data_IF_003914845209
#
_entry.id   IF_003914845209
#
_cell.length_a   1.000
_cell.length_b   1.000
_cell.length_c   1.000
_cell.angle_alpha   90.00
_cell.angle_beta   90.00
_cell.angle_gamma   90.00
#
_symmetry.space_group_name_H-M   'P 1'
#
loop_
_entity.id
_entity.type
_entity.pdbx_description
1 polymer ?
#
# COMPACT_ATOMS: atom_id res chain seq x y z
N UNK A 1 26.07 -44.80 5.48
CA UNK A 1 26.73 -43.26 4.17
C UNK A 1 27.68 -42.00 4.75
N UNK A 2 27.33 -42.09 6.09
CA UNK A 2 28.06 -40.68 6.69
C UNK A 2 29.48 -41.12 6.63
N UNK A 3 30.09 -42.70 7.03
CA UNK A 3 31.08 -42.57 7.11
C UNK A 3 32.04 -42.33 5.28
N UNK A 4 31.49 -42.86 4.45
CA UNK A 4 31.56 -42.93 3.34
C UNK A 4 32.05 -41.18 2.90
N UNK A 5 30.95 -40.26 3.01
CA UNK A 5 31.32 -39.33 2.65
C UNK A 5 32.45 -38.84 3.22
N UNK A 6 32.42 -39.14 4.79
CA UNK A 6 33.75 -38.60 5.62
C UNK A 6 35.19 -39.05 4.94
N UNK A 7 35.07 -39.85 4.58
CA UNK A 7 36.10 -41.02 3.81
C UNK A 7 36.93 -40.35 2.35
N UNK A 8 35.57 -40.26 1.46
CA UNK A 8 35.85 -39.26 0.27
C UNK A 8 36.34 -38.23 0.79
N UNK A 9 35.95 -37.01 1.22
CA UNK A 9 36.32 -35.96 1.43
C UNK A 9 37.76 -35.50 2.07
N UNK A 10 38.17 -36.98 3.10
CA UNK A 10 40.04 -37.16 3.51
C UNK A 10 40.51 -36.74 1.63
N UNK A 11 39.91 -37.64 0.72
CA UNK A 11 40.45 -38.06 -0.35
C UNK A 11 40.56 -36.88 -1.17
N UNK A 12 39.49 -36.04 -1.57
CA UNK A 12 39.69 -34.98 -2.19
C UNK A 12 39.12 -33.62 -1.74
N UNK A 13 40.36 -32.75 -0.94
CA UNK A 13 40.53 -32.10 -0.42
C UNK A 13 40.03 -30.38 -1.08
N UNK A 14 40.29 -30.59 -1.80
CA UNK A 14 40.58 -29.52 -3.59
C UNK A 14 38.56 -29.50 -3.44
N UNK A 15 37.65 -30.40 -3.16
CA UNK A 15 36.06 -30.09 -3.33
C UNK A 15 36.04 -30.15 -1.81
N UNK A 16 36.53 -29.81 -0.69
CA UNK A 16 35.91 -29.29 0.48
C UNK A 16 34.43 -28.75 0.46
N UNK A 17 34.03 -27.82 -0.54
CA UNK A 17 32.80 -26.86 -0.72
C UNK A 17 31.49 -27.94 -1.12
N UNK A 18 32.19 -29.33 -1.94
CA UNK A 18 31.34 -30.10 -2.30
C UNK A 18 30.11 -31.19 -1.32
N UNK A 19 29.64 -30.50 -0.55
CA UNK A 19 29.00 -31.01 0.49
C UNK A 19 27.44 -31.31 -0.15
N UNK A 20 26.86 -32.20 0.63
CA UNK A 20 25.26 -32.91 0.33
C UNK A 20 24.54 -31.49 -0.38
N UNK A 21 24.29 -30.77 1.10
CA UNK A 21 23.80 -29.32 0.70
C UNK A 21 24.09 -28.43 -0.11
N UNK A 22 24.96 -28.27 -0.27
CA UNK A 22 25.92 -27.69 -1.61
C UNK A 22 25.64 -28.07 -3.01
N UNK A 23 25.73 -29.48 -3.03
CA UNK A 23 25.74 -29.88 -4.41
C UNK A 23 24.18 -29.88 -4.90
N UNK A 24 23.67 -30.25 -3.37
CA UNK A 24 22.00 -29.86 -4.02
C UNK A 24 21.61 -28.52 -4.47
N UNK A 25 21.89 -27.37 -3.29
CA UNK A 25 22.06 -26.23 -4.10
C UNK A 25 22.48 -26.02 -5.53
N UNK A 26 23.48 -26.24 -5.62
CA UNK A 26 24.04 -26.02 -7.05
C UNK A 26 23.42 -26.68 -7.79
N UNK A 27 22.85 -27.96 -7.76
CA UNK A 27 21.77 -28.51 -8.71
C UNK A 27 20.33 -28.03 -8.47
N UNK A 28 20.27 -27.05 -7.59
CA UNK A 28 18.98 -26.51 -7.80
C UNK A 28 18.91 -25.07 -8.43
N UNK A 29 19.68 -24.61 -7.84
CA UNK A 29 20.06 -22.96 -8.30
C UNK A 29 20.94 -22.64 -10.02
N UNK A 30 22.00 -23.49 -10.23
CA UNK A 30 22.65 -23.42 -11.70
C UNK A 30 22.48 -24.39 -12.27
N UNK A 31 22.47 -25.36 -12.11
CA UNK A 31 21.85 -26.70 -12.99
C UNK A 31 20.17 -26.79 -12.58
N UNK A 32 19.55 -25.94 -13.31
CA UNK A 32 17.67 -25.94 -13.39
C UNK A 32 17.54 -27.20 -13.79
N UNK A 33 16.93 -28.18 -12.65
CA UNK A 33 16.38 -29.55 -13.10
C UNK A 33 15.45 -29.33 -14.25
N UNK A 34 15.48 -29.86 -15.63
CA UNK A 34 14.52 -29.69 -16.61
C UNK A 34 13.92 -30.81 -16.50
N UNK A 35 13.66 -31.81 -15.07
CA UNK A 35 12.16 -32.52 -15.52
C UNK A 35 11.13 -32.13 -14.62
N UNK A 36 11.17 -31.17 -13.55
CA UNK A 36 10.55 -30.66 -13.05
C UNK A 36 9.42 -29.33 -13.44
N UNK A 37 8.14 -29.33 -12.37
CA UNK A 37 7.60 -27.93 -13.24
C UNK A 37 8.19 -26.91 -12.41
N UNK A 38 7.45 -25.87 -12.91
CA UNK A 38 8.11 -24.38 -12.66
C UNK A 38 7.85 -24.45 -10.76
N UNK A 39 6.56 -24.99 -10.03
CA UNK A 39 5.93 -24.42 -8.84
C UNK A 39 7.05 -25.71 -8.44
N UNK A 40 7.11 -27.07 -9.03
CA UNK A 40 8.22 -28.26 -7.86
C UNK A 40 9.60 -27.18 -7.67
N UNK A 41 10.14 -26.65 -8.57
CA UNK A 41 11.20 -25.69 -7.96
C UNK A 41 11.57 -24.56 -7.64
N UNK A 42 10.49 -23.86 -7.30
CA UNK A 42 10.38 -22.83 -6.70
C UNK A 42 10.15 -23.47 -5.20
N UNK A 43 8.75 -24.52 -4.90
CA UNK A 43 9.17 -25.40 -3.55
C UNK A 43 10.70 -25.18 -2.91
N UNK A 44 11.74 -26.13 -3.78
CA UNK A 44 12.86 -26.36 -3.30
C UNK A 44 13.76 -25.09 -2.94
N UNK A 45 13.64 -23.54 -4.11
CA UNK A 45 13.99 -22.83 -3.91
C UNK A 45 13.81 -21.99 -3.13
N UNK A 46 12.59 -21.78 -2.59
CA UNK A 46 12.19 -21.27 -1.20
C UNK A 46 12.48 -21.79 -0.34
N UNK A 47 12.67 -23.19 0.02
CA UNK A 47 12.77 -23.79 1.33
C UNK A 47 14.46 -23.35 1.72
N UNK A 48 15.60 -22.58 1.28
CA UNK A 48 16.75 -22.27 1.13
C UNK A 48 16.95 -21.28 1.79
N UNK A 49 17.28 -21.30 3.19
CA UNK A 49 17.39 -19.88 4.15
C UNK A 49 18.27 -18.81 3.00
N UNK A 50 19.28 -18.97 2.59
CA UNK A 50 19.55 -18.14 2.08
C UNK A 50 18.86 -17.16 0.39
N UNK A 51 18.36 -17.98 -0.14
CA UNK A 51 16.96 -17.43 -1.64
C UNK A 51 16.28 -16.95 -0.48
N UNK A 52 15.87 -17.35 0.62
CA UNK A 52 14.52 -16.47 1.32
C UNK A 52 15.38 -14.92 1.59
N UNK A 53 16.52 -14.73 2.13
CA UNK A 53 16.86 -13.61 2.11
C UNK A 53 17.06 -12.86 0.75
N UNK A 54 17.42 -13.29 -0.40
CA UNK A 54 17.62 -12.95 -1.51
C UNK A 54 17.00 -12.24 -2.00
N UNK A 55 16.12 -13.24 -1.87
CA UNK A 55 14.57 -12.87 -2.70
C UNK A 55 13.43 -11.34 -1.80
N UNK A 56 13.86 -11.51 -0.80
CA UNK A 56 13.30 -10.65 0.17
C UNK A 56 13.10 -9.02 -0.83
N UNK A 57 14.12 -8.21 -1.20
CA UNK A 57 13.95 -6.96 -1.72
C UNK A 57 13.24 -7.69 -2.89
N UNK A 58 12.86 -8.55 -3.72
CA UNK A 58 12.62 -8.22 -4.89
C UNK A 58 10.69 -8.53 -4.65
N UNK A 59 10.74 -9.32 -3.29
CA UNK A 59 9.32 -9.29 -3.27
C UNK A 59 8.58 -8.06 -2.24
N UNK A 60 9.27 -7.29 -1.47
CA UNK A 60 9.62 -5.93 -1.11
C UNK A 60 8.87 -5.13 -2.31
N UNK A 61 9.89 -4.92 -3.47
CA UNK A 61 9.48 -4.47 -4.50
C UNK A 61 8.28 -4.20 -5.06
N UNK A 62 8.32 -5.86 -5.58
CA UNK A 62 6.64 -6.08 -5.86
C UNK A 62 5.43 -5.46 -5.11
N UNK A 63 5.98 -5.92 -4.24
CA UNK A 63 4.51 -5.23 -3.31
C UNK A 63 4.36 -3.89 -3.11
N UNK A 64 5.69 -3.65 -3.32
CA UNK A 64 5.58 -1.47 -2.76
C UNK A 64 5.24 -1.50 -4.73
N UNK A 65 5.40 -1.93 -5.62
CA UNK A 65 4.58 -1.41 -7.16
C UNK A 65 3.37 -1.81 -6.72
N UNK A 66 2.71 -3.06 -6.83
CA UNK A 66 1.11 -3.17 -6.60
C UNK A 66 0.57 -1.98 -5.42
N UNK A 67 1.15 -2.00 -4.34
CA UNK A 67 0.52 -0.97 -3.67
C UNK A 67 0.87 0.42 -4.24
N UNK A 68 1.70 0.52 -4.91
CA UNK A 68 1.76 2.41 -5.31
C UNK A 68 0.48 2.39 -6.47
N UNK A 69 0.37 1.21 -7.30
CA UNK A 69 -0.66 1.31 -8.23
C UNK A 69 -2.08 1.81 -7.73
N UNK A 70 -2.46 1.19 -6.96
CA UNK A 70 -3.46 1.43 -6.40
C UNK A 70 -4.22 2.26 -5.43
N UNK A 71 -2.87 2.66 -4.75
CA UNK A 71 -3.23 3.67 -3.30
C UNK A 71 -3.34 5.12 -3.47
N UNK A 72 -3.76 5.49 -2.84
CA UNK A 72 -3.90 7.42 -2.97
C UNK A 72 -2.44 8.04 -2.92
N UNK A 73 -2.18 8.79 -3.30
CA UNK A 73 -0.71 9.32 -3.45
C UNK A 73 -0.91 10.64 -2.14
N UNK A 74 -0.17 10.41 -1.39
CA UNK A 74 0.34 11.53 0.05
C UNK A 74 1.40 12.24 -0.38
N UNK A 75 1.22 13.94 -0.50
CA UNK A 75 2.08 14.80 -0.89
C UNK A 75 1.95 15.83 0.81
N UNK A 76 3.08 15.24 1.47
CA UNK A 76 2.86 16.16 2.57
C UNK A 76 3.84 17.61 2.73
N UNK A 77 4.10 17.87 1.18
CA UNK A 77 5.06 19.09 1.29
C UNK A 77 3.97 20.08 1.03
N UNK A 78 3.94 21.27 1.26
CA UNK A 78 2.89 22.11 0.74
C UNK A 78 3.33 22.81 -0.90
N UNK A 79 3.96 22.61 -1.43
CA UNK A 79 4.46 22.93 -2.82
C UNK A 79 3.76 21.28 -3.49
N UNK A 80 3.04 21.19 -4.28
CA UNK A 80 2.97 20.07 -5.25
C UNK A 80 3.62 20.18 -6.49
N UNK A 81 4.65 18.96 -6.77
CA UNK A 81 5.70 19.16 -7.65
C UNK A 81 4.93 17.89 -8.63
N UNK A 82 5.26 18.55 -10.48
CA UNK A 82 4.31 17.37 -11.06
C UNK A 82 4.83 16.09 -10.76
N UNK A 83 5.78 16.09 -10.25
CA UNK A 83 6.04 14.47 -9.48
C UNK A 83 5.49 14.39 -8.85
N UNK A 84 4.93 14.96 -8.02
CA UNK A 84 4.41 14.15 -7.09
C UNK A 84 2.83 13.87 -7.22
N UNK A 85 2.38 14.58 -8.56
CA UNK A 85 1.25 14.16 -9.17
C UNK A 85 1.17 14.38 -10.41
N UNK A 86 1.55 12.88 -11.04
CA UNK A 86 1.93 12.52 -12.31
C UNK A 86 0.90 13.08 -13.07
N UNK A 87 -0.32 12.25 -13.00
CA UNK A 87 -1.58 11.55 -13.45
C UNK A 87 -2.68 13.35 -13.55
N UNK A 88 -2.40 14.07 -12.92
CA UNK A 88 -2.78 15.81 -12.97
C UNK A 88 -1.94 16.16 -13.92
N UNK A 89 -0.22 16.19 -13.58
CA UNK A 89 0.69 16.99 -14.64
C UNK A 89 -0.29 16.21 -15.74
N UNK A 90 0.01 14.87 -16.26
CA UNK A 90 -0.66 14.35 -17.65
C UNK A 90 -1.89 14.50 -17.82
N UNK A 91 -2.99 14.98 -17.29
CA UNK A 91 -4.26 15.66 -17.86
C UNK A 91 -4.17 17.22 -17.58
N UNK A 92 -2.81 17.83 -17.17
CA UNK A 92 -3.29 19.55 -17.44
C UNK A 92 -3.91 20.57 -15.94
N UNK A 93 -4.45 19.24 -15.36
CA UNK A 93 -5.20 19.76 -14.23
C UNK A 93 -4.56 19.69 -12.36
N UNK A 94 -3.16 19.54 -12.84
CA UNK A 94 -2.36 20.08 -11.40
C UNK A 94 -2.66 21.27 -10.49
N UNK A 95 -3.01 22.24 -11.40
CA UNK A 95 -3.65 23.84 -10.81
C UNK A 95 -5.07 24.03 -9.78
N UNK A 96 -5.66 22.71 -10.46
CA UNK A 96 -7.05 22.56 -10.14
C UNK A 96 -6.82 21.41 -9.11
N UNK A 97 -6.05 20.83 -8.67
CA UNK A 97 -5.81 19.60 -7.42
C UNK A 97 -4.95 20.92 -6.93
N UNK A 98 -3.91 21.65 -6.99
CA UNK A 98 -3.11 22.66 -6.45
C UNK A 98 -4.11 23.57 -5.38
N UNK A 99 -5.30 24.10 -5.94
CA UNK A 99 -6.28 24.96 -5.71
C UNK A 99 -7.23 24.58 -5.14
N UNK A 100 -7.18 23.25 -5.05
CA UNK A 100 -8.33 22.76 -4.44
C UNK A 100 -9.51 23.05 -4.96
N UNK A 101 -9.98 22.96 -6.67
CA UNK A 101 -11.12 23.01 -7.49
C UNK A 101 -11.62 21.36 -6.92
N UNK A 102 -10.25 20.36 -7.36
CA UNK A 102 -10.94 18.84 -7.38
C UNK A 102 -10.88 17.80 -6.06
N UNK A 103 -10.47 18.78 -5.01
CA UNK A 103 -11.53 18.13 -3.81
C UNK A 103 -12.24 17.79 -3.65
N UNK A 104 -12.49 16.02 -2.91
CA UNK A 104 -13.25 15.66 -2.81
C UNK A 104 -14.11 15.53 -1.17
N UNK A 105 -14.58 14.75 -0.70
CA UNK A 105 -14.24 14.82 0.81
C UNK A 105 -13.09 14.77 1.68
N UNK A 106 -12.26 13.82 1.59
CA UNK A 106 -11.07 13.82 1.78
C UNK A 106 -9.42 13.21 1.26
N UNK A 107 -9.86 13.70 -0.20
CA UNK A 107 -8.39 13.69 -1.16
C UNK A 107 -8.93 14.35 -2.37
N UNK A 108 -7.90 14.89 -3.33
CA UNK A 108 -8.07 15.76 -3.99
C UNK A 108 -8.44 14.37 -5.66
N UNK A 109 -9.12 14.37 -6.43
CA UNK A 109 -9.40 13.63 -7.67
C UNK A 109 -8.90 14.15 -8.98
N UNK A 110 -7.36 13.33 -9.29
CA UNK A 110 -7.13 13.67 -10.48
C UNK A 110 -8.11 13.27 -11.76
N UNK A 111 -8.60 12.43 -11.83
CA UNK A 111 -9.43 11.86 -12.93
C UNK A 111 -10.56 11.14 -12.50
N UNK A 112 -11.64 11.99 -12.75
CA UNK A 112 -12.89 11.30 -12.30
C UNK A 112 -13.64 10.59 -13.53
N UNK A 113 -13.31 10.60 -14.69
CA UNK A 113 -14.11 10.15 -16.05
C UNK A 113 -13.23 8.70 -16.09
N UNK A 114 -11.95 8.45 -15.41
CA UNK A 114 -11.70 6.97 -15.92
C UNK A 114 -10.98 6.48 -14.40
N UNK A 115 -11.72 5.80 -14.10
CA UNK A 115 -12.10 5.04 -12.61
C UNK A 115 -10.58 3.65 -12.73
N UNK A 116 -10.05 3.61 -12.01
CA UNK A 116 -8.83 2.71 -12.11
C UNK A 116 -9.50 1.15 -12.22
N UNK A 117 -9.33 0.51 -13.18
CA UNK A 117 -9.66 -0.38 -13.64
C UNK A 117 -10.76 -1.13 -14.53
N UNK A 118 -11.86 0.37 -14.62
CA UNK A 118 -12.91 0.21 -15.65
C UNK A 118 -12.94 1.11 -16.20
N UNK A 119 -12.26 2.22 -16.37
CA UNK A 119 -11.96 3.24 -17.39
C UNK A 119 -13.33 3.79 -17.41
N UNK A 120 -14.12 4.06 -16.40
CA UNK A 120 -15.27 4.64 -16.49
C UNK A 120 -15.54 5.77 -15.51
N UNK A 121 -16.59 6.77 -15.79
CA UNK A 121 -16.53 7.46 -14.68
C UNK A 121 -16.93 6.76 -13.71
N UNK A 122 -16.30 7.68 -12.13
CA UNK A 122 -16.30 6.80 -10.72
C UNK A 122 -17.48 6.85 -10.44
N UNK A 123 -17.97 5.81 -9.92
CA UNK A 123 -19.16 5.78 -8.94
C UNK A 123 -18.78 4.71 -7.54
N UNK A 124 -17.37 5.07 -6.84
CA UNK A 124 -17.05 4.56 -5.91
C UNK A 124 -16.83 5.75 -4.48
N UNK A 125 -17.95 5.11 -3.61
CA UNK A 125 -17.98 5.64 -2.35
C UNK A 125 -16.75 6.59 -1.99
N UNK A 126 -16.56 8.07 -1.81
CA UNK A 126 -15.18 8.62 -1.23
C UNK A 126 -14.64 8.01 0.23
N UNK A 127 -15.52 7.02 0.73
CA UNK A 127 -14.34 6.21 1.84
C UNK A 127 -13.64 5.11 1.14
N UNK A 128 -13.67 4.78 -0.30
CA UNK A 128 -12.48 4.33 -1.30
C UNK A 128 -11.57 5.07 -1.75
N UNK A 129 -11.56 6.48 -1.70
CA UNK A 129 -10.31 7.68 -2.20
C UNK A 129 -9.61 6.89 -1.75
N UNK A 130 -8.73 6.57 -0.47
CA UNK A 130 -7.77 6.47 -0.14
C UNK A 130 -6.87 4.77 -0.86
N UNK A 131 -7.55 4.36 -1.97
CA UNK A 131 -7.67 3.19 -2.43
C UNK A 131 -7.55 3.35 -3.44
N UNK A 132 -7.74 4.24 -4.31
CA UNK A 132 -7.66 4.63 -5.81
C UNK A 132 -6.03 5.66 -5.81
N UNK A 133 -6.06 5.27 -6.85
CA UNK A 133 -4.43 6.20 -7.79
C UNK A 133 -4.40 7.57 -8.39
N UNK A 134 -5.87 7.57 -8.57
CA UNK A 134 -6.43 8.86 -8.82
C UNK A 134 -6.54 9.78 -8.12
N UNK A 135 -7.05 9.47 -6.54
CA UNK A 135 -6.58 10.13 -5.29
C UNK A 135 -5.12 10.68 -4.85
N UNK A 136 -5.32 11.98 -4.58
CA UNK A 136 -4.40 12.57 -3.77
C UNK A 136 -4.38 13.23 -2.52
N UNK A 137 -4.06 13.03 -1.33
CA UNK A 137 -3.86 13.52 -0.21
C UNK A 137 -2.98 14.40 0.36
N UNK A 138 -3.95 15.66 0.72
CA UNK A 138 -3.13 16.81 0.73
C UNK A 138 -2.94 17.42 2.17
N UNK A 139 -2.03 18.02 2.77
CA UNK A 139 -1.76 18.49 4.92
C UNK A 139 -3.42 18.92 4.54
N UNK A 140 -3.93 19.93 4.10
CA UNK A 140 -5.39 20.93 3.91
C UNK A 140 -6.25 19.66 3.78
N UNK A 141 -6.24 18.42 3.73
CA UNK A 141 -7.46 17.55 4.24
C UNK A 141 -7.57 16.85 5.20
N UNK A 142 -6.23 16.86 6.10
CA UNK A 142 -6.30 16.35 7.66
C UNK A 142 -7.03 16.71 8.40
N UNK A 143 -7.69 17.81 8.50
CA UNK A 143 -8.58 18.03 9.41
C UNK A 143 -9.90 17.40 9.10
N UNK A 144 -10.78 17.27 8.03
CA UNK A 144 -11.20 16.30 7.68
C UNK A 144 -11.25 14.95 7.51
N UNK A 145 -9.94 14.21 7.07
CA UNK A 145 -9.14 13.17 7.99
C UNK A 145 -9.89 12.70 9.52
N UNK A 146 -9.44 13.54 9.95
CA UNK A 146 -9.50 13.60 11.46
C UNK A 146 -10.90 12.99 11.66
N UNK A 147 -11.24 14.00 11.43
CA UNK A 147 -13.11 14.10 11.68
C UNK A 147 -13.65 12.59 11.03
N UNK A 148 -13.07 12.08 10.15
CA UNK A 148 -13.79 10.86 9.28
C UNK A 148 -13.04 9.69 10.36
N UNK A 149 -12.05 9.58 10.64
CA UNK A 149 -11.36 8.84 11.93
C UNK A 149 -11.74 8.78 13.33
N UNK A 150 -12.30 10.16 13.77
CA UNK A 150 -13.17 10.08 14.94
C UNK A 150 -14.68 10.03 14.80
N UNK A 151 -15.38 10.18 13.73
CA UNK A 151 -16.57 9.35 13.48
C UNK A 151 -16.82 7.88 13.12
N UNK A 152 -15.62 7.39 12.75
CA UNK A 152 -15.40 5.84 12.18
C UNK A 152 -15.29 5.42 14.16
N UNK A 153 -14.82 5.92 14.68
CA UNK A 153 -14.29 5.67 16.02
C UNK A 153 -15.56 5.50 16.68
N UNK A 154 -15.94 6.52 16.98
CA UNK A 154 -17.67 6.23 17.62
C UNK A 154 -18.85 5.29 16.97
N UNK A 155 -18.68 5.30 15.63
CA UNK A 155 -19.62 4.40 14.74
C UNK A 155 -19.05 2.76 15.30
N UNK A 156 -17.56 2.82 15.45
CA UNK A 156 -17.39 1.52 15.98
C UNK A 156 -18.24 0.72 17.12
N UNK A 157 -18.34 1.80 18.36
CA UNK A 157 -19.18 1.36 19.11
C UNK A 157 -20.11 0.65 19.50
N UNK A 158 -20.99 1.14 18.68
CA UNK A 158 -22.48 0.91 18.78
C UNK A 158 -22.59 0.21 16.87
N UNK A 159 -21.82 -0.44 16.57
CA UNK A 159 -22.02 -1.52 15.20
C UNK A 159 -21.68 -2.64 15.75
N UNK A 160 -22.95 -3.64 15.36
CA UNK A 160 -22.30 -5.11 15.48
C UNK A 160 -20.57 -5.28 14.90
N UNK A 161 -19.99 -6.24 15.43
CA UNK A 161 -18.78 -6.43 14.86
C UNK A 161 -18.61 -7.35 13.37
N UNK A 162 -19.23 -8.43 13.32
CA UNK A 162 -19.19 -8.42 11.93
C UNK A 162 -19.79 -7.34 10.53
N UNK A 163 -20.42 -6.44 11.51
CA UNK A 163 -20.90 -5.46 10.52
C UNK A 163 -19.60 -4.53 10.03
N UNK A 164 -18.99 -4.10 11.28
CA UNK A 164 -17.51 -3.36 11.63
C UNK A 164 -16.88 -3.91 11.01
N UNK A 165 -16.08 -5.09 10.88
CA UNK A 165 -15.34 -6.17 9.85
C UNK A 165 -15.40 -5.37 8.53
N UNK A 166 -16.98 -6.17 8.08
CA UNK A 166 -17.15 -6.09 6.81
C UNK A 166 -17.22 -5.06 5.75
N UNK A 167 -17.54 -3.65 6.56
CA UNK A 167 -17.38 -2.33 6.03
C UNK A 167 -17.01 -1.59 6.58
N UNK A 168 -16.35 -0.90 7.58
CA UNK A 168 -15.67 0.02 8.46
C UNK A 168 -14.14 -0.19 8.48
N UNK A 169 -14.14 -1.77 9.12
CA UNK A 169 -12.56 -1.49 10.19
C UNK A 169 -12.00 -1.11 8.81
N UNK A 170 -11.39 -1.57 7.44
CA UNK A 170 -10.54 -1.30 6.99
C UNK A 170 -10.31 0.26 6.46
N UNK A 171 -11.42 0.85 6.41
CA UNK A 171 -11.42 2.18 6.34
C UNK A 171 -10.91 3.38 7.35
N UNK A 172 -11.24 2.56 8.28
CA UNK A 172 -10.89 3.21 9.74
C UNK A 172 -9.65 3.10 9.40
N UNK A 173 -8.76 2.42 9.63
CA UNK A 173 -7.03 1.82 9.43
C UNK A 173 -6.51 2.35 8.41
N UNK A 174 -6.98 2.63 7.20
CA UNK A 174 -6.52 3.82 6.22
C UNK A 174 -6.54 4.75 6.52
N UNK A 175 -7.49 5.69 6.97
CA UNK A 175 -7.86 7.16 7.93
C UNK A 175 -6.70 7.31 8.86
N UNK A 176 -6.51 6.41 9.53
CA UNK A 176 -5.76 6.78 11.17
C UNK A 176 -4.45 6.71 10.20
N UNK A 177 -4.23 5.80 9.40
CA UNK A 177 -2.48 5.49 9.34
C UNK A 177 -2.25 6.62 8.35
N UNK A 178 -2.82 7.46 7.54
CA UNK A 178 -2.55 9.07 7.52
C UNK A 178 -2.30 10.13 8.55
N UNK A 179 -2.99 9.45 9.25
CA UNK A 179 -3.17 10.62 10.55
C UNK A 179 -1.95 10.08 11.74
N UNK A 180 -1.04 9.48 11.38
CA UNK A 180 -0.21 8.83 12.06
C UNK A 180 1.20 9.73 12.15
N UNK A 181 1.40 10.50 13.25
CA UNK A 181 2.10 11.16 13.17
C UNK A 181 3.09 10.77 13.29
N UNK A 182 4.25 11.50 11.89
CA UNK A 182 5.31 11.30 11.23
C UNK A 182 5.44 9.98 10.74
N UNK A 183 4.58 9.52 9.86
CA UNK A 183 4.87 8.38 8.98
C UNK A 183 4.53 9.36 7.59
N UNK A 184 3.64 9.91 7.33
CA UNK A 184 3.46 10.69 6.02
C UNK A 184 3.73 12.48 6.57
N UNK A 185 2.80 13.04 7.54
CA UNK A 185 2.99 14.46 7.33
C UNK A 185 3.70 14.43 9.25
N UNK A 186 4.26 15.93 8.70
CA UNK A 186 5.19 16.22 10.62
C UNK A 186 4.13 16.12 11.59
N UNK A 187 4.67 15.34 12.82
CA UNK A 187 3.71 15.75 14.18
C UNK A 187 2.95 17.02 14.31
N UNK A 188 3.65 18.26 14.15
CA UNK A 188 3.10 19.78 13.64
C UNK A 188 2.03 19.67 13.15
N UNK A 189 1.87 19.14 11.55
CA UNK A 189 0.48 19.33 10.80
C UNK A 189 -0.47 18.56 11.33
N UNK A 190 -0.41 17.33 11.46
CA UNK A 190 -0.95 16.33 12.66
C UNK A 190 -1.92 17.32 13.89
N UNK A 191 -1.31 17.49 14.58
CA UNK A 191 -1.49 18.06 15.83
C UNK A 191 -2.02 19.47 15.29
N UNK A 192 -1.69 20.55 14.63
CA UNK A 192 -2.27 21.56 13.65
C UNK A 192 -3.43 21.33 13.32
N UNK A 193 -4.06 20.04 12.35
CA UNK A 193 -4.65 20.08 11.77
C UNK A 193 -6.08 19.61 13.02
N UNK A 194 -5.43 18.81 13.97
CA UNK A 194 -6.37 18.10 15.10
C UNK A 194 -7.38 19.78 15.57
N UNK A 195 -6.27 20.37 15.85
CA UNK A 195 -6.91 21.96 16.35
C UNK A 195 -7.94 22.90 15.82
N UNK A 196 -8.10 22.32 14.17
CA UNK A 196 -8.74 23.47 14.06
C UNK A 196 -9.73 22.42 13.12
N UNK A 197 -9.84 21.76 13.45
CA UNK A 197 -11.36 20.36 13.06
C UNK A 197 -12.75 21.19 13.10
N UNK A 198 -13.10 21.40 11.76
CA UNK A 198 -14.43 22.83 12.28
C UNK A 198 -15.70 22.22 11.86
N UNK A 199 -17.15 22.35 12.51
CA UNK A 199 -18.04 21.75 12.14
C UNK A 199 -18.40 21.45 10.45
N UNK A 200 -18.27 22.23 9.60
CA UNK A 200 -18.30 21.93 7.92
C UNK A 200 -17.36 20.79 7.53
N UNK A 201 -16.23 20.20 8.61
CA UNK A 201 -15.67 19.07 8.26
C UNK A 201 -16.51 17.68 9.28
N UNK A 202 -16.83 18.32 10.18
CA UNK A 202 -17.43 16.85 10.64
C UNK A 202 -19.27 16.97 10.07
N UNK A 203 -19.87 17.83 9.03
CA UNK A 203 -20.96 17.84 8.52
C UNK A 203 -20.32 17.07 7.07
N UNK A 204 -19.51 17.71 6.34
CA UNK A 204 -19.26 16.98 5.47
C UNK A 204 -18.75 15.43 5.64
N UNK A 205 -18.54 14.93 6.83
CA UNK A 205 -18.55 13.32 7.39
C UNK A 205 -19.61 12.44 7.45
N UNK A 206 -20.28 13.41 7.86
CA UNK A 206 -21.67 12.84 8.34
C UNK A 206 -22.63 12.25 6.99
N UNK A 207 -22.35 13.54 6.15
CA UNK A 207 -23.06 13.19 4.35
C UNK A 207 -22.23 12.20 3.84
N UNK A 208 -20.75 12.30 4.31
CA UNK A 208 -20.29 11.04 3.38
C UNK A 208 -21.17 9.95 4.06
N UNK A 209 -20.99 9.65 5.26
CA UNK A 209 -21.44 8.14 5.60
C UNK A 209 -22.81 7.71 5.66
N UNK A 210 -23.78 8.63 5.33
CA UNK A 210 -24.88 9.06 4.75
C UNK A 210 -25.06 8.42 3.11
N UNK A 211 -24.06 8.63 2.99
CA UNK A 211 -24.15 8.36 0.79
C UNK A 211 -24.55 9.49 -0.13
N UNK A 212 -24.87 10.68 0.62
CA UNK A 212 -25.65 11.70 0.25
C UNK A 212 -24.80 11.95 -1.72
N UNK A 213 -23.91 11.17 -1.65
CA UNK A 213 -23.23 11.34 -3.02
C UNK A 213 -22.59 10.07 -4.07
N UNK A 214 -23.21 9.15 -3.43
CA UNK A 214 -23.10 7.24 -4.29
C UNK A 214 -23.96 7.56 -5.46
N UNK A 215 -24.95 8.53 -5.79
CA UNK A 215 -25.54 9.05 -7.44
C UNK A 215 -24.89 8.92 -8.83
#
# INVERSE_FOLDING_TARGET
>A
MLSYLAQWRKRHPELSFATPRALRHFFVVQEHPQGHSFDTNSDYVLRSPRVRVEVQPVVEEGIQAAYDEVMARVVADDEIESSAAPVASRLGVLHEVVDGRRDTVTAACQDHDHFPGTDEPCRASFLTCFTCRNAVVLKRHLPRIMALVDHLNALRAVTPATVWESRFAVHLARASSLTEPGRYFSNRDVDGARAVVTEDDRLAVKRLMAREWDE
#
